data_IF_534140352323
#
_entry.id   IF_534140352323
#
_cell.length_a   1.000
_cell.length_b   1.000
_cell.length_c   1.000
_cell.angle_alpha   90.00
_cell.angle_beta   90.00
_cell.angle_gamma   90.00
#
_symmetry.space_group_name_H-M   'P 1'
#
loop_
_entity.id
_entity.type
_entity.pdbx_description
1 polymer ?
#
# COMPACT_ATOMS: atom_id res chain seq x y z
N UNK A 1 -55.18 24.94 -9.28
CA UNK A 1 -56.25 24.43 -10.29
C UNK A 1 -55.58 24.85 -11.41
N UNK A 2 -55.29 23.80 -12.24
CA UNK A 2 -54.26 23.82 -13.60
C UNK A 2 -55.58 23.97 -14.76
N UNK A 3 -55.16 24.97 -15.24
CA UNK A 3 -56.44 25.56 -16.65
C UNK A 3 -55.54 25.47 -17.58
N UNK A 4 -56.04 24.19 -18.40
CA UNK A 4 -55.40 24.07 -19.81
C UNK A 4 -55.22 25.15 -20.69
N UNK A 5 -53.97 25.37 -21.12
CA UNK A 5 -54.04 26.32 -22.20
C UNK A 5 -55.50 26.64 -23.13
N UNK A 6 -55.72 25.53 -23.40
CA UNK A 6 -57.02 24.98 -24.84
C UNK A 6 -58.26 25.08 -23.70
N UNK A 7 -58.26 25.02 -22.19
CA UNK A 7 -59.67 25.42 -22.01
C UNK A 7 -59.83 27.33 -21.58
N UNK A 8 -58.40 28.01 -21.07
CA UNK A 8 -58.25 29.12 -21.77
C UNK A 8 -59.06 29.89 -22.72
N UNK A 9 -58.44 29.48 -23.97
CA UNK A 9 -58.69 29.90 -25.00
C UNK A 9 -59.96 29.57 -25.54
N UNK A 10 -60.24 28.73 -24.74
CA UNK A 10 -62.55 28.35 -25.04
C UNK A 10 -63.01 29.02 -24.19
N UNK A 11 -62.48 29.49 -22.98
CA UNK A 11 -62.89 30.32 -22.16
C UNK A 11 -62.88 31.50 -22.78
N UNK A 12 -62.06 31.94 -23.12
CA UNK A 12 -61.97 33.44 -23.32
C UNK A 12 -62.81 33.60 -25.20
N UNK A 13 -62.49 32.70 -26.06
CA UNK A 13 -63.38 32.55 -26.87
C UNK A 13 -65.18 32.86 -26.83
N UNK A 14 -65.28 31.70 -25.60
CA UNK A 14 -66.94 31.76 -25.35
C UNK A 14 -67.07 32.86 -24.68
N UNK A 15 -66.13 33.52 -23.79
CA UNK A 15 -66.68 34.83 -23.28
C UNK A 15 -66.82 35.90 -24.37
N UNK A 16 -65.64 36.26 -25.49
CA UNK A 16 -66.07 37.31 -26.18
C UNK A 16 -67.32 36.79 -27.29
N UNK A 17 -67.53 35.19 -27.39
CA UNK A 17 -69.03 35.09 -28.19
C UNK A 17 -70.21 35.18 -27.28
N UNK A 18 -70.51 35.28 -26.33
CA UNK A 18 -71.04 35.46 -25.37
C UNK A 18 -71.60 36.78 -25.34
N UNK A 19 -70.60 37.57 -24.88
CA UNK A 19 -70.48 39.30 -25.12
C UNK A 19 -71.13 39.84 -26.42
N UNK A 20 -70.30 39.55 -27.17
CA UNK A 20 -71.12 39.82 -28.89
C UNK A 20 -72.65 39.16 -28.85
N UNK A 21 -72.30 37.97 -28.84
CA UNK A 21 -74.21 37.72 -28.84
C UNK A 21 -75.17 38.74 -27.66
N UNK A 22 -74.69 39.30 -27.14
CA UNK A 22 -75.76 39.54 -25.79
C UNK A 22 -75.74 41.20 -26.51
N UNK A 23 -74.63 42.16 -27.30
CA UNK A 23 -74.52 43.45 -27.16
C UNK A 23 -75.29 43.63 -28.30
N UNK A 24 -74.97 42.10 -29.63
CA UNK A 24 -76.29 42.25 -30.52
C UNK A 24 -77.48 41.64 -30.50
N UNK A 25 -78.04 41.54 -29.22
CA UNK A 25 -79.26 41.03 -28.52
C UNK A 25 -79.93 42.28 -28.02
N UNK A 26 -79.11 43.22 -27.64
CA UNK A 26 -79.37 44.65 -27.35
C UNK A 26 -79.79 45.28 -27.85
N UNK A 27 -78.88 45.70 -28.73
CA UNK A 27 -78.77 46.60 -29.93
C UNK A 27 -80.28 46.29 -31.11
N UNK A 28 -80.63 45.04 -31.21
CA UNK A 28 -81.47 44.67 -31.87
C UNK A 28 -82.87 45.23 -30.77
N UNK A 29 -82.82 45.14 -29.60
CA UNK A 29 -83.93 45.17 -28.29
C UNK A 29 -84.51 46.67 -28.38
N UNK A 30 -83.19 47.70 -28.63
CA UNK A 30 -83.07 48.89 -28.84
C UNK A 30 -83.76 49.89 -29.93
N UNK A 31 -83.24 48.89 -31.45
CA UNK A 31 -83.59 49.12 -32.52
C UNK A 31 -82.51 50.08 -33.36
N UNK A 32 -81.23 49.60 -32.62
CA UNK A 32 -79.98 50.05 -33.67
C UNK A 32 -79.71 49.82 -34.95
N UNK A 33 -79.45 50.63 -35.69
CA UNK A 33 -79.63 50.43 -37.27
C UNK A 33 -78.21 49.52 -37.60
N UNK A 34 -78.52 48.74 -38.63
CA UNK A 34 -77.57 47.45 -39.26
C UNK A 34 -76.10 47.65 -39.14
N UNK A 35 -75.85 48.85 -39.67
CA UNK A 35 -74.28 49.45 -39.60
C UNK A 35 -73.70 49.92 -38.17
N UNK A 36 -74.38 50.09 -37.05
CA UNK A 36 -74.26 50.15 -35.36
C UNK A 36 -74.03 48.63 -35.30
N UNK A 37 -75.07 47.43 -35.46
CA UNK A 37 -74.62 46.61 -35.40
C UNK A 37 -73.22 45.55 -35.65
N UNK A 38 -73.06 45.74 -37.07
CA UNK A 38 -71.85 45.45 -37.43
C UNK A 38 -70.63 46.14 -36.89
N UNK A 39 -70.74 47.09 -36.60
CA UNK A 39 -69.17 47.95 -36.10
C UNK A 39 -69.30 47.43 -34.54
N UNK A 40 -69.74 47.06 -34.31
CA UNK A 40 -70.18 46.17 -32.83
C UNK A 40 -69.62 44.91 -32.83
N UNK A 41 -70.00 44.71 -33.55
CA UNK A 41 -69.39 43.43 -34.26
C UNK A 41 -67.57 43.20 -34.61
N UNK A 42 -67.40 44.28 -35.34
CA UNK A 42 -66.08 44.79 -35.87
C UNK A 42 -65.22 45.00 -34.81
N UNK A 43 -65.81 45.62 -33.68
CA UNK A 43 -64.78 46.04 -32.66
C UNK A 43 -64.94 44.91 -31.41
N UNK A 44 -65.83 43.77 -31.06
CA UNK A 44 -65.30 42.93 -30.61
C UNK A 44 -63.86 41.54 -31.41
N UNK A 45 -64.62 41.41 -32.91
CA UNK A 45 -63.38 40.81 -33.02
C UNK A 45 -61.91 41.92 -33.13
N UNK A 46 -61.63 42.75 -33.42
CA UNK A 46 -60.83 43.61 -33.05
C UNK A 46 -60.05 43.27 -32.19
N UNK A 47 -60.60 43.26 -30.59
CA UNK A 47 -60.38 42.72 -29.54
C UNK A 47 -60.02 41.42 -29.43
N UNK A 48 -60.99 40.77 -29.56
CA UNK A 48 -59.93 38.91 -29.80
C UNK A 48 -58.91 39.50 -30.66
N UNK A 49 -58.93 39.79 -31.52
CA UNK A 49 -57.58 39.84 -32.58
C UNK A 49 -56.32 40.45 -31.73
N UNK A 50 -56.41 41.67 -31.05
CA UNK A 50 -55.37 42.37 -30.30
C UNK A 50 -55.17 41.28 -29.34
N UNK A 51 -55.90 40.48 -28.79
CA UNK A 51 -55.62 39.70 -27.44
C UNK A 51 -55.34 38.41 -27.91
N UNK A 52 -55.67 37.69 -28.76
CA UNK A 52 -54.56 36.26 -29.40
C UNK A 52 -53.80 36.62 -29.76
N UNK A 53 -53.20 38.24 -30.53
CA UNK A 53 -51.62 38.26 -31.05
C UNK A 53 -50.76 38.32 -29.95
N UNK A 54 -51.07 39.50 -28.73
CA UNK A 54 -50.25 39.44 -27.41
C UNK A 54 -50.09 38.06 -26.93
N UNK A 55 -51.09 36.90 -26.57
CA UNK A 55 -50.68 35.96 -26.11
C UNK A 55 -50.26 34.78 -27.41
N UNK A 56 -50.26 35.20 -28.45
CA UNK A 56 -49.40 34.26 -29.58
C UNK A 56 -47.44 34.99 -28.95
N UNK A 57 -47.63 36.35 -29.28
CA UNK A 57 -46.74 36.98 -28.86
C UNK A 57 -45.37 36.37 -27.93
N UNK A 58 -46.40 35.98 -26.67
CA UNK A 58 -45.85 35.45 -25.36
C UNK A 58 -44.73 34.02 -25.80
N UNK A 59 -46.09 33.15 -26.76
CA UNK A 59 -45.84 31.91 -26.73
C UNK A 59 -44.18 31.72 -27.57
N UNK A 60 -44.38 32.92 -29.02
CA UNK A 60 -43.79 32.62 -29.33
C UNK A 60 -42.15 33.29 -29.24
N UNK A 61 -42.08 33.95 -27.85
CA UNK A 61 -41.14 34.38 -27.65
C UNK A 61 -40.62 33.23 -26.40
N UNK A 62 -41.37 32.69 -25.65
CA UNK A 62 -40.96 31.44 -24.33
C UNK A 62 -40.15 30.16 -25.82
N UNK A 63 -40.50 29.93 -27.15
CA UNK A 63 -39.95 29.09 -28.43
C UNK A 63 -38.70 29.40 -28.40
N UNK A 64 -38.55 31.21 -28.59
CA UNK A 64 -36.98 31.24 -29.08
C UNK A 64 -36.79 31.42 -27.76
N UNK A 65 -36.65 31.69 -25.96
CA UNK A 65 -35.93 31.04 -25.44
C UNK A 65 -35.44 29.86 -24.67
N UNK A 66 -36.50 28.39 -25.23
CA UNK A 66 -36.02 27.52 -25.04
C UNK A 66 -35.15 26.58 -26.29
N UNK A 67 -35.48 27.88 -27.66
CA UNK A 67 -34.71 27.33 -28.24
C UNK A 67 -33.00 27.76 -28.11
N UNK A 68 -32.63 28.82 -27.68
CA UNK A 68 -31.78 29.43 -27.50
C UNK A 68 -30.92 28.52 -26.45
N UNK A 69 -31.86 27.95 -24.82
CA UNK A 69 -31.33 28.04 -24.22
C UNK A 69 -30.91 25.77 -24.37
N UNK A 70 -30.99 25.59 -25.42
CA UNK A 70 -30.66 24.22 -26.24
C UNK A 70 -29.39 24.55 -27.13
N UNK A 71 -29.07 25.59 -27.60
CA UNK A 71 -27.95 25.88 -27.84
C UNK A 71 -26.85 26.51 -27.11
N UNK A 72 -27.42 27.11 -25.79
CA UNK A 72 -26.29 27.04 -24.57
C UNK A 72 -26.00 25.70 -23.83
N UNK A 73 -26.90 24.62 -23.98
CA UNK A 73 -26.47 23.43 -23.35
C UNK A 73 -25.40 22.55 -24.29
N UNK A 74 -25.07 22.55 -26.10
CA UNK A 74 -24.78 22.32 -26.88
C UNK A 74 -23.15 22.98 -26.37
N UNK A 75 -23.35 24.29 -26.19
CA UNK A 75 -21.78 25.09 -25.95
C UNK A 75 -21.23 24.44 -24.02
N UNK A 76 -22.21 23.60 -23.61
CA UNK A 76 -21.64 23.34 -22.03
C UNK A 76 -21.98 24.43 -21.04
N UNK A 77 -22.73 25.28 -21.49
CA UNK A 77 -23.31 26.01 -20.79
C UNK A 77 -24.75 25.57 -20.14
N UNK A 78 -24.20 25.55 -18.69
CA UNK A 78 -26.20 25.04 -18.39
C UNK A 78 -26.30 25.64 -17.42
N UNK A 79 -25.75 27.12 -17.22
CA UNK A 79 -26.15 27.88 -16.12
C UNK A 79 -27.39 28.80 -16.23
N UNK A 80 -28.34 28.56 -17.37
CA UNK A 80 -29.08 29.22 -17.62
C UNK A 80 -30.78 28.55 -16.92
N UNK A 81 -31.91 29.70 -16.52
CA UNK A 81 -32.98 28.81 -16.09
C UNK A 81 -33.80 29.92 -16.37
N UNK A 82 -35.56 29.07 -17.46
CA UNK A 82 -36.24 29.33 -17.55
C UNK A 82 -37.29 29.93 -16.87
N UNK A 83 -37.93 31.07 -16.99
CA UNK A 83 -39.46 31.41 -15.55
C UNK A 83 -40.54 31.74 -16.61
N UNK A 84 -41.55 31.06 -16.39
CA UNK A 84 -42.55 31.20 -16.66
C UNK A 84 -43.64 31.01 -15.91
N UNK A 85 -44.29 32.13 -15.50
CA UNK A 85 -44.97 32.44 -14.73
C UNK A 85 -46.49 31.68 -14.57
N UNK A 86 -46.83 31.78 -15.52
CA UNK A 86 -48.58 30.81 -15.78
C UNK A 86 -48.57 29.20 -14.88
N UNK A 87 -49.15 28.93 -14.58
CA UNK A 87 -49.32 27.52 -14.19
C UNK A 87 -49.54 26.71 -15.27
N UNK A 88 -49.29 26.06 -16.50
CA UNK A 88 -49.92 25.70 -17.22
C UNK A 88 -49.26 24.86 -18.36
N UNK A 89 -49.27 24.12 -19.39
CA UNK A 89 -48.73 22.92 -19.83
C UNK A 89 -47.27 23.64 -20.29
N UNK A 90 -47.02 24.88 -21.02
CA UNK A 90 -45.71 25.90 -20.99
C UNK A 90 -44.70 25.50 -19.63
N UNK A 91 -45.40 26.20 -18.49
CA UNK A 91 -44.91 25.96 -17.68
C UNK A 91 -44.47 24.57 -16.52
N UNK A 92 -45.19 23.75 -17.21
CA UNK A 92 -44.56 22.09 -16.93
C UNK A 92 -43.52 22.30 -17.81
N UNK A 93 -43.34 22.42 -19.19
CA UNK A 93 -42.57 22.06 -19.87
C UNK A 93 -41.24 22.63 -19.74
N UNK A 94 -41.56 24.40 -19.11
CA UNK A 94 -40.28 24.94 -18.50
C UNK A 94 -39.85 24.40 -17.45
N UNK A 95 -40.61 23.90 -16.44
CA UNK A 95 -40.23 23.06 -15.10
C UNK A 95 -39.43 21.82 -15.65
N UNK A 96 -39.77 20.92 -16.65
CA UNK A 96 -39.02 20.17 -16.66
C UNK A 96 -37.69 20.23 -17.83
N UNK A 97 -37.67 21.38 -18.55
CA UNK A 97 -36.42 22.14 -19.07
C UNK A 97 -35.32 22.47 -17.73
N UNK A 98 -36.22 22.98 -17.25
CA UNK A 98 -34.49 23.63 -16.05
C UNK A 98 -34.58 22.10 -15.23
N UNK A 99 -35.35 21.00 -14.45
CA UNK A 99 -34.90 19.97 -14.63
C UNK A 99 -33.42 19.65 -15.00
N UNK A 100 -33.37 19.42 -16.08
CA UNK A 100 -33.00 18.94 -17.29
C UNK A 100 -31.63 19.75 -16.82
N UNK A 101 -31.72 20.60 -16.95
CA UNK A 101 -30.64 21.77 -17.23
C UNK A 101 -29.58 21.68 -15.86
N UNK A 102 -30.04 21.36 -14.58
CA UNK A 102 -30.08 21.09 -13.26
C UNK A 102 -29.19 19.47 -12.97
N UNK A 103 -29.80 18.72 -14.03
CA UNK A 103 -29.32 17.81 -14.16
C UNK A 103 -27.93 17.44 -14.83
N UNK A 104 -27.74 17.79 -15.84
CA UNK A 104 -26.64 18.14 -16.78
C UNK A 104 -25.45 19.03 -16.09
N UNK A 105 -25.55 20.21 -15.64
CA UNK A 105 -25.15 21.03 -14.64
C UNK A 105 -24.18 19.94 -13.62
N UNK A 106 -25.58 19.45 -12.77
CA UNK A 106 -24.82 18.58 -11.97
C UNK A 106 -23.85 17.51 -11.81
N UNK A 107 -24.07 16.88 -13.34
CA UNK A 107 -23.30 15.74 -13.97
C UNK A 107 -22.43 16.06 -13.73
N UNK A 108 -21.55 17.20 -14.89
CA UNK A 108 -20.57 18.15 -14.95
C UNK A 108 -19.85 18.33 -14.25
N UNK A 109 -20.28 19.24 -13.20
CA UNK A 109 -19.67 19.15 -12.07
C UNK A 109 -19.13 18.06 -11.29
N UNK A 110 -19.82 17.10 -11.04
CA UNK A 110 -19.13 15.58 -10.42
C UNK A 110 -18.61 15.23 -11.33
N UNK A 111 -18.18 15.92 -12.44
CA UNK A 111 -17.21 14.47 -12.95
C UNK A 111 -15.44 15.28 -13.18
N UNK A 112 -15.92 16.70 -13.51
CA UNK A 112 -15.20 17.97 -13.08
C UNK A 112 -14.28 17.75 -11.73
N UNK A 113 -14.93 17.72 -10.79
CA UNK A 113 -14.66 17.25 -9.55
C UNK A 113 -13.84 15.63 -9.20
N UNK A 114 -14.03 15.10 -10.16
CA UNK A 114 -13.98 13.82 -10.05
C UNK A 114 -12.51 13.57 -10.41
N UNK A 115 -12.59 14.02 -12.12
CA UNK A 115 -11.01 14.64 -12.53
C UNK A 115 -10.02 15.78 -11.83
N UNK A 116 -10.62 16.10 -11.02
CA UNK A 116 -9.53 17.00 -10.07
C UNK A 116 -8.97 16.41 -8.80
N UNK A 117 -10.11 16.02 -8.26
CA UNK A 117 -9.53 14.82 -7.11
C UNK A 117 -8.37 13.64 -7.60
N UNK A 118 -8.81 12.72 -8.67
CA UNK A 118 -8.37 12.16 -9.42
C UNK A 118 -6.66 12.44 -9.60
N UNK A 119 -6.63 13.54 -10.59
CA UNK A 119 -5.14 14.56 -11.00
C UNK A 119 -4.78 14.69 -9.52
N UNK A 120 -5.56 15.06 -8.55
CA UNK A 120 -4.39 15.78 -7.53
C UNK A 120 -3.88 13.99 -6.72
N UNK A 121 -4.67 13.12 -6.71
CA UNK A 121 -4.65 12.23 -5.76
C UNK A 121 -2.89 11.70 -6.33
N UNK A 122 -3.21 11.69 -7.72
CA UNK A 122 -1.83 11.18 -8.73
C UNK A 122 -0.63 12.16 -8.82
N UNK A 123 -0.48 13.72 -8.49
CA UNK A 123 -0.02 14.38 -8.13
C UNK A 123 0.71 14.62 -7.11
N UNK A 124 0.20 14.17 -6.18
CA UNK A 124 0.40 14.43 -4.74
C UNK A 124 0.83 12.99 -4.17
N UNK A 125 0.67 11.92 -4.97
CA UNK A 125 0.96 10.37 -4.58
C UNK A 125 2.60 10.44 -4.25
N UNK A 126 3.09 10.00 -2.73
CA UNK A 126 4.81 9.99 -2.71
C UNK A 126 5.42 9.37 -3.69
N UNK A 127 4.84 8.05 -3.79
CA UNK A 127 5.64 7.06 -5.04
C UNK A 127 5.34 8.13 -6.41
N UNK A 128 6.43 7.75 -7.40
CA UNK A 128 6.81 8.02 -8.41
C UNK A 128 6.11 7.05 -9.84
N UNK A 129 5.14 7.91 -10.31
CA UNK A 129 3.82 7.06 -11.26
C UNK A 129 4.59 7.55 -12.39
N UNK A 130 4.78 6.96 -13.32
CA UNK A 130 5.10 7.25 -15.29
C UNK A 130 4.29 5.87 -15.75
N UNK A 131 3.41 6.88 -16.50
CA UNK A 131 2.43 6.05 -18.00
C UNK A 131 3.38 5.78 -19.17
N UNK A 132 3.65 5.01 -19.64
CA UNK A 132 4.38 4.74 -21.02
C UNK A 132 3.24 4.14 -21.96
N UNK A 133 3.29 4.59 -22.96
CA UNK A 133 2.82 3.78 -23.99
C UNK A 133 3.93 2.68 -25.13
N UNK A 134 3.29 2.10 -25.90
CA UNK A 134 3.68 1.00 -26.44
C UNK A 134 5.63 1.30 -27.21
N UNK A 135 5.62 2.82 -27.36
CA UNK A 135 7.13 3.11 -28.12
C UNK A 135 7.80 3.54 -26.94
N UNK A 136 7.83 3.40 -25.46
CA UNK A 136 8.49 3.48 -24.37
C UNK A 136 8.06 5.12 -24.14
N UNK A 137 7.08 5.96 -24.90
CA UNK A 137 6.90 7.40 -24.68
C UNK A 137 6.29 7.64 -23.61
N UNK A 138 6.83 8.73 -22.66
CA UNK A 138 5.83 8.86 -21.71
C UNK A 138 4.35 9.82 -21.58
N UNK A 139 3.58 9.29 -21.21
CA UNK A 139 2.10 10.03 -21.28
C UNK A 139 2.03 10.58 -20.24
N UNK A 140 2.06 10.05 -18.68
CA UNK A 140 1.65 11.08 -17.91
C UNK A 140 3.16 10.59 -16.89
N UNK A 141 3.25 11.41 -16.22
CA UNK A 141 4.47 11.74 -15.05
C UNK A 141 3.94 12.48 -13.59
N UNK A 142 3.98 11.72 -12.48
CA UNK A 142 3.26 12.78 -11.75
C UNK A 142 4.75 13.47 -11.03
N UNK A 143 4.38 14.70 -10.07
CA UNK A 143 5.21 15.41 -9.75
C UNK A 143 6.33 14.57 -8.64
N UNK A 144 6.09 13.51 -8.02
CA UNK A 144 7.32 12.79 -7.51
C UNK A 144 7.93 12.04 -8.54
N UNK A 145 7.76 11.53 -9.73
CA UNK A 145 8.08 10.74 -10.83
C UNK A 145 9.32 12.18 -11.83
N UNK A 146 8.70 13.04 -12.02
CA UNK A 146 9.14 14.59 -12.38
C UNK A 146 10.41 15.00 -11.14
N UNK A 147 10.62 15.44 -10.27
CA UNK A 147 11.24 15.22 -9.32
C UNK A 147 12.70 13.81 -9.60
N UNK A 148 12.42 12.87 -9.23
CA UNK A 148 12.82 11.37 -9.06
C UNK A 148 13.61 11.72 -10.78
N UNK A 149 13.14 11.48 -11.90
CA UNK A 149 13.75 11.67 -13.21
C UNK A 149 14.03 12.60 -14.02
N UNK A 150 12.65 13.77 -13.60
CA UNK A 150 12.95 14.62 -14.58
C UNK A 150 13.80 16.10 -14.29
N UNK A 151 14.23 16.17 -12.85
CA UNK A 151 14.81 17.21 -12.57
C UNK A 151 13.47 18.28 -12.06
N UNK A 152 12.49 17.99 -12.01
CA UNK A 152 11.75 18.58 -11.86
C UNK A 152 10.69 19.16 -12.83
N UNK A 153 11.40 19.11 -14.12
CA UNK A 153 10.75 19.14 -15.57
C UNK A 153 9.83 17.78 -15.99
N UNK A 154 8.92 18.24 -16.91
CA UNK A 154 7.80 18.00 -17.22
C UNK A 154 8.57 16.44 -18.40
N UNK A 155 8.30 15.26 -17.84
CA UNK A 155 8.29 14.09 -18.73
C UNK A 155 7.40 13.59 -19.64
N UNK A 156 6.42 14.08 -19.98
CA UNK A 156 5.41 14.07 -21.06
C UNK A 156 6.11 13.83 -22.40
N UNK A 157 5.87 13.29 -23.10
CA UNK A 157 6.26 13.29 -24.48
C UNK A 157 7.68 12.56 -24.50
N UNK A 158 8.78 12.47 -24.01
CA UNK A 158 10.24 12.06 -24.09
C UNK A 158 10.26 10.57 -24.10
N UNK A 159 10.99 10.00 -24.45
CA UNK A 159 11.66 8.56 -24.05
C UNK A 159 12.09 8.32 -22.89
N UNK A 160 11.69 7.14 -22.18
CA UNK A 160 12.10 6.05 -21.37
C UNK A 160 13.14 6.11 -21.15
N UNK A 161 13.83 5.45 -22.46
CA UNK A 161 15.44 4.98 -22.35
C UNK A 161 16.52 6.14 -22.30
N UNK A 162 15.86 7.38 -23.12
CA UNK A 162 16.53 8.87 -23.54
C UNK A 162 16.53 9.52 -21.73
N UNK A 163 15.36 9.24 -20.73
CA UNK A 163 15.27 9.49 -19.90
C UNK A 163 16.14 9.07 -18.74
N UNK A 164 16.29 7.44 -19.11
CA UNK A 164 17.48 6.90 -18.09
C UNK A 164 18.61 6.89 -18.44
N UNK A 165 19.39 7.16 -19.30
CA UNK A 165 20.74 6.80 -20.14
C UNK A 165 21.56 7.70 -19.67
N UNK A 166 21.45 8.75 -18.52
CA UNK A 166 22.07 9.33 -17.58
C UNK A 166 21.96 8.71 -15.92
N UNK A 167 21.04 7.96 -15.88
CA UNK A 167 21.45 7.37 -14.39
C UNK A 167 21.67 6.18 -14.16
N UNK A 168 22.06 6.18 -13.04
CA UNK A 168 22.96 5.11 -12.27
C UNK A 168 22.32 3.83 -13.02
N UNK A 169 23.73 2.41 -13.62
CA UNK A 169 23.41 1.57 -14.32
C UNK A 169 22.14 0.54 -13.47
N UNK A 170 21.73 0.15 -11.88
CA UNK A 170 21.41 -0.59 -11.18
C UNK A 170 19.63 -0.23 -11.75
N UNK A 171 19.41 1.51 -12.07
CA UNK A 171 18.41 1.46 -12.35
C UNK A 171 18.06 1.67 -13.28
N UNK A 172 19.10 1.78 -14.45
CA UNK A 172 18.98 1.51 -16.09
C UNK A 172 18.62 -0.09 -16.04
N UNK A 173 19.23 -1.31 -15.75
CA UNK A 173 19.00 -2.56 -15.34
C UNK A 173 17.66 -3.01 -14.97
N UNK A 174 17.12 -2.64 -13.95
CA UNK A 174 15.71 -2.44 -13.12
C UNK A 174 14.72 -2.28 -14.47
N UNK A 175 14.64 -1.03 -14.95
CA UNK A 175 13.66 -0.59 -16.00
C UNK A 175 14.10 -1.20 -17.59
N UNK A 176 14.91 -2.45 -17.58
CA UNK A 176 14.91 -3.11 -18.72
C UNK A 176 14.45 -4.30 -18.19
N UNK A 177 14.00 -4.78 -17.17
CA UNK A 177 13.70 -6.04 -16.66
C UNK A 177 12.00 -6.24 -16.99
N UNK A 178 11.39 -7.32 -17.16
CA UNK A 178 10.16 -7.95 -17.27
C UNK A 178 10.22 -8.24 -15.53
N UNK A 179 9.47 -7.13 -14.99
CA UNK A 179 8.82 -7.55 -13.50
C UNK A 179 9.46 -6.34 -12.91
N UNK A 180 8.26 -7.20 -11.44
CA UNK A 180 8.52 -6.05 -10.25
C UNK A 180 10.27 -6.03 -9.75
N UNK A 181 10.89 -4.92 -9.59
CA UNK A 181 12.35 -5.11 -9.50
C UNK A 181 12.87 -4.66 -7.80
N UNK A 182 13.86 -5.24 -7.08
CA UNK A 182 13.98 -4.41 -5.94
C UNK A 182 15.88 -3.86 -6.63
N UNK A 183 15.98 -2.75 -6.04
CA UNK A 183 17.58 -2.75 -6.63
C UNK A 183 17.81 -1.50 -5.72
N UNK A 184 19.42 -1.39 -5.52
CA UNK A 184 20.23 -0.37 -4.40
C UNK A 184 20.63 0.92 -5.69
N UNK A 185 20.70 2.29 -4.97
CA UNK A 185 21.50 3.37 -5.46
C UNK A 185 22.13 3.99 -5.23
N UNK A 186 23.23 4.55 -5.12
CA UNK A 186 24.37 5.11 -4.25
C UNK A 186 25.79 4.35 -3.85
N UNK A 187 26.36 5.01 -3.21
CA UNK A 187 27.62 4.22 -2.82
C UNK A 187 27.44 3.41 -1.31
N UNK A 188 28.22 2.06 -1.16
CA UNK A 188 28.03 1.09 -0.38
C UNK A 188 27.67 1.91 1.46
N UNK A 189 27.98 3.30 1.57
CA UNK A 189 27.72 3.72 3.32
C UNK A 189 26.14 4.20 3.05
N UNK A 190 25.72 4.85 1.88
CA UNK A 190 24.67 5.69 1.70
C UNK A 190 24.20 5.43 0.06
N UNK A 191 23.32 4.42 0.90
CA UNK A 191 22.67 3.81 -0.91
C UNK A 191 20.78 3.60 -0.69
N UNK A 192 20.48 4.24 -1.70
CA UNK A 192 18.73 4.02 -1.60
C UNK A 192 17.72 2.92 -2.09
N UNK A 193 17.49 2.50 -1.67
CA UNK A 193 16.68 1.44 -2.14
C UNK A 193 15.64 1.58 -2.70
N UNK A 194 15.33 1.19 -4.06
CA UNK A 194 14.00 1.14 -4.69
C UNK A 194 13.37 0.12 -4.81
N UNK A 195 11.88 0.15 -4.98
CA UNK A 195 11.37 -1.59 -5.62
C UNK A 195 10.51 -0.14 -6.67
N UNK A 196 10.73 -0.86 -7.76
CA UNK A 196 10.21 -0.60 -8.92
C UNK A 196 8.80 -2.15 -9.38
N UNK A 197 7.38 -1.63 -9.45
CA UNK A 197 6.25 -2.21 -9.89
C UNK A 197 6.07 -1.82 -11.19
N UNK A 198 5.15 -2.73 -11.57
CA UNK A 198 4.75 -2.53 -13.52
C UNK A 198 3.72 -2.97 -13.79
N UNK A 199 2.56 -2.28 -13.75
CA UNK A 199 1.57 -2.91 -14.27
C UNK A 199 1.00 -3.01 -15.77
N UNK A 200 0.62 -3.62 -16.27
CA UNK A 200 -0.51 -3.48 -17.80
C UNK A 200 -1.53 -2.88 -17.83
N UNK A 201 -1.49 -1.58 -18.50
CA UNK A 201 -2.94 -0.68 -18.52
C UNK A 201 -3.33 -0.71 -19.70
N UNK A 202 -5.03 -0.98 -20.00
CA UNK A 202 -5.20 -0.36 -21.49
C UNK A 202 -6.26 0.57 -21.62
N UNK A 203 -5.63 1.93 -22.32
CA UNK A 203 -6.16 3.20 -22.21
C UNK A 203 -6.90 3.69 -23.98
N UNK A 204 -8.15 3.69 -24.01
CA UNK A 204 -8.67 3.51 -25.29
C UNK A 204 -8.11 2.60 -26.02
N UNK A 205 -8.65 1.26 -25.64
CA UNK A 205 -7.81 0.01 -26.49
C UNK A 205 -6.23 -0.34 -27.15
N UNK A 206 -5.44 0.76 -26.51
CA UNK A 206 -3.87 0.58 -26.34
C UNK A 206 -3.62 0.44 -25.72
N UNK A 207 -2.61 -0.65 -25.34
CA UNK A 207 -1.73 -1.30 -24.96
C UNK A 207 -0.73 0.09 -23.83
N UNK A 208 -0.70 0.26 -22.60
CA UNK A 208 0.28 0.91 -21.66
C UNK A 208 0.47 0.44 -20.68
N UNK A 209 1.56 0.50 -19.79
CA UNK A 209 2.56 0.64 -18.92
C UNK A 209 2.58 1.27 -17.97
N UNK A 210 2.27 1.27 -16.99
CA UNK A 210 1.80 1.80 -15.43
C UNK A 210 3.53 1.11 -15.17
N UNK A 211 4.55 2.45 -14.73
CA UNK A 211 5.61 2.16 -14.17
C UNK A 211 5.27 3.20 -12.27
N UNK A 212 5.71 2.39 -11.32
CA UNK A 212 5.42 2.43 -10.15
C UNK A 212 6.46 2.70 -9.35
N UNK A 213 7.63 3.86 -8.86
CA UNK A 213 8.80 3.21 -8.37
C UNK A 213 8.82 4.16 -6.78
N UNK A 214 9.25 2.75 -6.04
CA UNK A 214 8.84 3.94 -4.59
C UNK A 214 10.28 3.80 -3.85
N UNK A 215 10.98 4.48 -3.17
CA UNK A 215 12.03 4.48 -2.17
C UNK A 215 11.93 3.64 -1.21
N UNK A 216 12.48 2.90 -0.24
CA UNK A 216 12.07 2.01 0.61
C UNK A 216 13.19 2.45 1.94
N UNK A 217 14.31 3.20 1.38
CA UNK A 217 15.46 3.31 2.46
C UNK A 217 15.28 3.94 4.33
N UNK A 218 14.22 5.24 3.73
CA UNK A 218 13.56 5.24 5.17
C UNK A 218 12.73 4.60 6.17
N UNK A 219 12.34 3.82 5.96
CA UNK A 219 11.31 2.90 6.53
C UNK A 219 12.32 1.51 6.98
N UNK A 220 13.28 1.54 5.78
CA UNK A 220 14.47 0.35 6.44
C UNK A 220 15.21 0.76 7.44
N UNK A 221 15.94 1.82 7.22
CA UNK A 221 16.60 2.14 8.03
C UNK A 221 15.96 2.74 9.43
N UNK A 222 14.50 3.15 9.59
CA UNK A 222 13.94 3.09 11.12
C UNK A 222 13.96 1.61 11.52
N UNK A 223 13.08 0.70 10.89
CA UNK A 223 13.68 -1.06 11.14
C UNK A 223 14.96 -1.48 11.65
N UNK A 224 16.08 -1.34 11.02
CA UNK A 224 17.46 -1.38 11.90
C UNK A 224 17.80 -0.31 12.80
N UNK A 225 17.52 0.77 13.15
CA UNK A 225 17.56 1.78 14.02
C UNK A 225 16.81 1.29 15.52
N UNK A 226 15.49 0.55 15.00
CA UNK A 226 15.03 0.06 16.15
C UNK A 226 15.34 -1.27 16.23
N UNK A 227 15.67 -1.89 15.74
CA UNK A 227 16.34 -3.60 15.98
C UNK A 227 17.79 -3.32 16.57
N UNK A 228 18.52 -2.13 16.68
CA UNK A 228 19.91 -1.71 17.15
C UNK A 228 19.58 -1.08 18.60
N UNK A 229 18.57 -0.42 18.40
CA UNK A 229 18.20 -0.35 20.01
C UNK A 229 17.87 -1.05 21.12
N UNK A 230 17.33 -2.04 20.19
CA UNK A 230 16.87 -3.56 21.16
C UNK A 230 18.02 -4.10 21.71
N UNK A 231 19.25 -4.53 20.75
CA UNK A 231 20.20 -5.10 21.06
C UNK A 231 21.22 -4.39 21.91
N UNK A 232 21.19 -3.19 21.79
CA UNK A 232 22.51 -1.84 22.40
C UNK A 232 21.68 -2.31 23.88
N UNK A 233 20.11 -2.42 24.21
CA UNK A 233 19.39 -2.26 25.35
C UNK A 233 19.82 -3.55 26.11
N UNK A 234 19.71 -4.89 25.51
CA UNK A 234 20.32 -5.87 25.83
C UNK A 234 21.20 -5.86 25.99
N UNK A 235 22.36 -5.44 25.45
CA UNK A 235 23.84 -5.63 25.68
C UNK A 235 24.32 -4.59 27.07
N UNK A 236 23.72 -3.51 27.08
CA UNK A 236 23.01 -2.40 28.37
C UNK A 236 23.30 -3.43 30.00
N UNK A 237 22.14 -4.10 29.32
CA UNK A 237 21.66 -4.93 30.77
C UNK A 237 22.52 -6.10 31.06
N UNK A 238 23.35 -6.67 30.38
CA UNK A 238 24.04 -7.67 30.77
C UNK A 238 25.40 -7.27 31.42
N UNK A 239 25.96 -6.00 30.46
CA UNK A 239 27.21 -5.29 30.98
C UNK A 239 26.84 -5.24 32.52
N UNK A 240 25.87 -4.36 32.53
CA UNK A 240 25.13 -3.83 33.74
C UNK A 240 25.30 -4.60 34.76
N UNK A 241 24.46 -5.77 34.50
CA UNK A 241 24.19 -6.94 35.72
C UNK A 241 25.73 -7.72 35.81
N UNK A 242 26.93 -7.50 35.05
CA UNK A 242 27.65 -8.57 35.38
C UNK A 242 28.84 -7.03 36.16
N UNK A 243 28.94 -6.21 35.39
CA UNK A 243 30.25 -4.99 36.13
C UNK A 243 29.32 -4.48 37.61
N UNK A 244 28.09 -4.25 37.66
CA UNK A 244 27.91 -3.83 39.00
C UNK A 244 28.38 -4.83 40.10
N UNK A 245 28.16 -5.74 40.47
CA UNK A 245 28.47 -6.48 41.47
C UNK A 245 29.74 -6.54 41.95
N UNK A 246 31.09 -6.73 40.82
CA UNK A 246 32.24 -6.74 40.18
C UNK A 246 32.29 -5.54 41.11
N UNK A 247 32.19 -4.59 40.89
CA UNK A 247 32.38 -3.23 41.15
C UNK A 247 32.19 -3.33 42.67
N UNK A 248 31.29 -3.80 43.48
CA UNK A 248 30.07 -3.53 44.40
C UNK A 248 31.03 -4.83 44.97
N UNK A 249 31.32 -6.10 44.88
CA UNK A 249 32.20 -6.71 45.77
C UNK A 249 33.85 -6.73 45.29
N UNK A 250 33.99 -5.97 44.77
CA UNK A 250 35.72 -5.41 44.87
C UNK A 250 35.96 -4.52 45.76
N UNK A 251 34.72 -3.60 46.04
CA UNK A 251 34.66 -2.45 47.25
C UNK A 251 34.83 -3.47 48.32
N UNK A 252 33.62 -3.75 48.51
CA UNK A 252 33.44 -4.84 49.98
C UNK A 252 34.95 -5.74 50.34
N UNK A 253 35.60 -6.17 49.48
CA UNK A 253 36.79 -6.98 49.57
C UNK A 253 37.90 -5.95 50.14
N UNK A 254 37.88 -4.95 49.39
CA UNK A 254 39.03 -3.54 49.68
C UNK A 254 38.59 -3.49 51.30
N UNK A 255 37.24 -3.41 51.60
CA UNK A 255 36.99 -2.74 53.28
C UNK A 255 37.23 -3.70 53.83
N UNK A 256 36.88 -4.86 53.79
CA UNK A 256 37.32 -6.21 54.49
C UNK A 256 38.82 -6.42 54.81
N UNK A 257 39.75 -6.78 53.92
CA UNK A 257 41.35 -6.04 54.13
C UNK A 257 41.31 -5.15 55.13
N UNK A 258 40.68 -3.64 54.84
CA UNK A 258 41.32 -2.72 55.77
C UNK A 258 40.76 -3.55 57.20
N UNK A 259 39.53 -4.14 57.24
CA UNK A 259 39.19 -4.32 59.00
C UNK A 259 39.98 -5.69 59.48
N UNK A 260 40.96 -6.52 58.45
CA UNK A 260 41.38 -7.84 59.14
C UNK A 260 40.24 -9.21 58.98
N UNK A 261 38.87 -8.96 57.92
CA UNK A 261 38.47 -10.02 58.62
C UNK A 261 38.09 -10.54 56.92
N UNK A 262 39.04 -11.37 56.74
CA UNK A 262 39.68 -12.06 55.73
C UNK A 262 38.54 -13.39 55.43
N UNK A 263 37.97 -14.19 55.91
CA UNK A 263 36.75 -15.20 56.26
C UNK A 263 36.06 -14.90 54.45
N UNK A 264 35.38 -13.84 54.40
CA UNK A 264 34.40 -13.92 53.17
C UNK A 264 35.30 -13.56 51.78
N UNK A 265 36.06 -12.98 52.00
CA UNK A 265 37.11 -12.49 50.70
C UNK A 265 37.02 -13.77 49.47
N UNK A 266 37.36 -15.19 50.04
CA UNK A 266 37.17 -15.81 49.15
C UNK A 266 35.76 -16.05 48.10
N UNK A 267 34.87 -15.88 48.87
CA UNK A 267 33.34 -16.11 47.93
C UNK A 267 33.29 -14.91 47.24
N UNK A 268 33.55 -13.51 47.82
CA UNK A 268 33.54 -12.06 46.76
C UNK A 268 34.61 -12.17 45.76
N UNK A 269 35.73 -13.19 45.94
CA UNK A 269 36.45 -13.08 44.49
C UNK A 269 36.45 -14.00 43.49
N UNK A 270 35.54 -15.67 44.25
CA UNK A 270 35.07 -16.20 43.29
C UNK A 270 33.91 -15.99 42.48
N UNK A 271 33.12 -14.86 43.04
CA UNK A 271 31.49 -14.46 42.74
C UNK A 271 32.16 -13.42 41.36
N UNK A 272 33.39 -12.92 42.22
CA UNK A 272 33.87 -11.60 41.01
C UNK A 272 34.44 -12.29 39.85
N UNK A 273 35.34 -13.33 39.65
CA UNK A 273 35.66 -14.25 38.84
C UNK A 273 34.65 -14.95 37.40
N UNK A 274 33.43 -15.42 38.39
CA UNK A 274 32.17 -15.61 37.76
C UNK A 274 31.50 -14.83 37.20
N UNK A 275 31.78 -13.44 37.64
CA UNK A 275 30.87 -12.68 37.07
C UNK A 275 31.61 -12.23 35.13
N UNK A 276 32.89 -12.29 36.16
CA UNK A 276 33.84 -11.55 34.73
C UNK A 276 34.41 -12.54 33.34
N UNK A 277 34.09 -14.07 33.73
CA UNK A 277 34.10 -14.76 32.82
C UNK A 277 32.99 -14.98 31.97
N UNK A 278 31.97 -14.31 32.50
CA UNK A 278 30.51 -14.81 31.97
C UNK A 278 30.46 -12.96 31.23
N UNK A 279 30.73 -12.18 31.63
CA UNK A 279 31.10 -11.25 30.66
C UNK A 279 32.01 -11.69 29.52
N UNK A 280 32.93 -12.04 29.64
CA UNK A 280 33.82 -12.34 28.97
C UNK A 280 33.46 -13.23 27.81
N UNK A 281 32.52 -14.58 28.05
CA UNK A 281 32.01 -15.15 27.52
C UNK A 281 30.76 -14.48 26.34
N UNK A 282 29.88 -13.57 27.20
CA UNK A 282 29.27 -12.55 26.57
C UNK A 282 29.43 -11.77 24.97
N UNK A 283 30.52 -11.12 25.64
CA UNK A 283 31.40 -10.01 24.77
C UNK A 283 32.07 -10.77 23.45
N UNK A 284 32.79 -12.18 23.79
CA UNK A 284 32.83 -13.45 22.58
C UNK A 284 31.91 -13.60 21.41
N UNK A 285 30.95 -13.98 22.38
CA UNK A 285 29.32 -14.56 21.47
C UNK A 285 28.68 -13.44 20.92
N UNK A 286 28.95 -12.10 21.20
CA UNK A 286 28.49 -10.94 20.20
C UNK A 286 29.16 -10.39 18.72
N UNK A 287 30.37 -10.75 19.22
CA UNK A 287 31.51 -10.12 18.55
C UNK A 287 31.37 -11.35 17.33
N UNK A 288 31.07 -12.64 17.61
CA UNK A 288 30.88 -13.33 16.72
C UNK A 288 29.94 -13.40 15.61
N UNK A 289 28.94 -13.13 16.48
CA UNK A 289 27.02 -12.74 15.72
C UNK A 289 27.69 -11.46 15.19
N UNK A 290 28.32 -10.44 15.51
CA UNK A 290 27.99 -8.40 14.32
C UNK A 290 29.41 -8.76 13.87
N UNK A 291 30.17 -10.05 13.12
CA UNK A 291 31.00 -9.93 12.28
C UNK A 291 30.44 -11.19 11.08
N UNK A 292 29.82 -11.46 11.20
CA UNK A 292 29.78 -12.86 10.08
C UNK A 292 29.84 -12.28 8.49
N UNK A 293 30.66 -12.75 7.96
CA UNK A 293 31.19 -12.47 6.42
C UNK A 293 30.74 -12.66 5.40
N UNK A 294 30.16 -11.99 4.62
CA UNK A 294 29.49 -12.65 3.44
C UNK A 294 29.63 -14.24 2.94
N UNK A 295 28.61 -14.81 2.41
CA UNK A 295 29.25 -16.17 2.25
C UNK A 295 29.37 -16.58 1.62
N UNK A 296 30.82 -17.66 1.70
CA UNK A 296 31.08 -17.84 0.04
C UNK A 296 30.75 -19.57 -0.71
N UNK A 297 29.65 -19.32 -1.28
CA UNK A 297 28.99 -19.86 -2.21
C UNK A 297 29.34 -21.20 -3.02
N UNK A 298 30.20 -22.40 -2.64
CA UNK A 298 30.37 -23.57 -3.29
C UNK A 298 29.49 -24.79 -3.13
N UNK A 299 29.76 -25.51 -4.17
CA UNK A 299 28.79 -26.76 -4.12
C UNK A 299 28.97 -27.81 -3.49
N UNK A 300 28.63 -27.98 -2.64
CA UNK A 300 28.19 -29.19 -1.55
C UNK A 300 27.53 -30.16 -1.72
N UNK A 301 27.96 -31.75 -1.71
CA UNK A 301 27.20 -32.76 -1.05
C UNK A 301 26.34 -32.72 -0.24
N UNK A 302 25.24 -33.50 -0.17
CA UNK A 302 24.78 -33.06 1.35
C UNK A 302 24.82 -34.49 2.14
N UNK A 303 25.56 -35.69 1.37
CA UNK A 303 25.52 -36.84 2.14
C UNK A 303 27.17 -36.42 3.08
N UNK A 304 28.07 -36.44 1.95
CA UNK A 304 28.91 -35.73 2.79
C UNK A 304 29.21 -34.47 3.90
N UNK A 305 27.95 -33.33 4.01
CA UNK A 305 28.05 -32.49 4.36
C UNK A 305 27.06 -33.00 6.17
N UNK A 306 26.28 -33.38 5.88
CA UNK A 306 25.28 -34.10 6.54
C UNK A 306 26.15 -34.88 7.50
N UNK A 307 27.15 -36.36 7.08
CA UNK A 307 27.28 -37.08 7.38
C UNK A 307 29.02 -36.48 8.03
N UNK A 308 29.70 -35.43 7.67
CA UNK A 308 30.65 -34.92 9.01
C UNK A 308 29.91 -34.04 10.12
N UNK A 309 28.37 -33.40 9.84
CA UNK A 309 28.21 -33.44 10.92
C UNK A 309 27.27 -34.10 11.84
N UNK A 310 27.02 -35.47 11.36
CA UNK A 310 26.66 -36.32 11.78
C UNK A 310 27.42 -36.85 13.07
N UNK A 311 28.46 -37.13 12.59
CA UNK A 311 29.93 -37.08 13.81
C UNK A 311 30.05 -35.90 14.78
N UNK A 312 29.63 -35.14 14.69
CA UNK A 312 29.88 -33.76 15.76
C UNK A 312 28.98 -34.26 16.62
N UNK A 313 27.52 -34.62 16.32
CA UNK A 313 26.13 -34.19 17.06
C UNK A 313 25.11 -35.64 16.64
N UNK A 314 24.29 -36.35 17.45
CA UNK A 314 23.28 -37.11 16.85
C UNK A 314 22.35 -36.67 16.47
N UNK A 315 21.86 -37.07 15.08
CA UNK A 315 20.45 -37.24 14.65
C UNK A 315 20.48 -37.88 13.99
N UNK A 316 18.76 -38.00 13.62
CA UNK A 316 18.03 -38.98 12.37
C UNK A 316 18.20 -38.18 10.87
N UNK A 317 18.73 -38.97 10.16
CA UNK A 317 18.10 -38.09 9.02
C UNK A 317 17.70 -38.97 7.38
N UNK A 318 16.95 -38.99 6.64
CA UNK A 318 16.92 -39.40 5.35
C UNK A 318 17.51 -39.21 4.45
N UNK A 319 18.49 -39.84 3.81
CA UNK A 319 19.14 -40.37 2.91
C UNK A 319 18.95 -40.52 1.46
N UNK A 320 17.34 -40.17 1.14
CA UNK A 320 17.01 -39.86 0.10
C UNK A 320 17.42 -39.17 -1.31
N UNK A 321 17.72 -37.50 -0.49
CA UNK A 321 18.82 -36.56 -1.48
C UNK A 321 20.11 -36.44 -1.20
N UNK A 322 20.57 -37.39 -0.31
CA UNK A 322 21.94 -37.39 -0.41
C UNK A 322 23.26 -37.40 -1.56
N UNK A 323 22.58 -37.78 -2.15
CA UNK A 323 23.45 -37.59 -3.36
C UNK A 323 23.40 -35.82 -4.30
N UNK A 324 22.49 -35.26 -3.99
CA UNK A 324 21.97 -34.02 -4.54
C UNK A 324 23.46 -33.09 -4.59
N UNK A 325 23.72 -31.92 -4.77
CA UNK A 325 24.58 -30.80 -4.71
C UNK A 325 23.52 -29.45 -4.06
N UNK A 326 23.90 -28.98 -3.32
CA UNK A 326 23.47 -27.24 -3.20
C UNK A 326 24.74 -26.77 -3.06
N UNK A 327 24.43 -25.25 -3.28
CA UNK A 327 25.42 -24.05 -2.93
C UNK A 327 25.17 -23.21 -1.87
N UNK A 328 25.77 -23.18 -0.63
CA UNK A 328 26.29 -22.41 0.31
C UNK A 328 28.10 -22.38 1.23
N UNK A 329 27.89 -21.13 1.91
CA UNK A 329 29.24 -21.37 3.09
C UNK A 329 28.94 -22.75 3.62
N UNK A 330 30.33 -23.55 3.35
CA UNK A 330 30.16 -24.96 4.36
C UNK A 330 30.64 -24.69 5.86
N UNK A 331 31.29 -23.63 6.46
CA UNK A 331 31.16 -23.66 7.56
C UNK A 331 29.98 -22.58 8.35
N UNK A 332 29.73 -21.73 7.47
CA UNK A 332 28.49 -20.97 8.09
C UNK A 332 27.22 -21.52 8.24
N UNK A 333 26.78 -22.64 7.30
CA UNK A 333 25.76 -23.96 7.27
C UNK A 333 26.04 -25.03 8.67
N UNK A 334 27.12 -25.62 8.27
CA UNK A 334 26.86 -26.00 9.43
C UNK A 334 27.34 -25.67 11.15
N UNK A 335 27.82 -24.17 11.28
CA UNK A 335 27.44 -23.63 12.45
C UNK A 335 25.97 -23.53 12.65
N UNK A 336 25.47 -22.98 11.85
CA UNK A 336 23.21 -23.05 11.74
C UNK A 336 23.20 -24.12 12.18
N UNK A 337 23.49 -25.36 11.38
CA UNK A 337 22.80 -26.32 11.37
C UNK A 337 23.02 -27.29 13.00
N UNK A 338 24.38 -27.03 13.73
CA UNK A 338 25.07 -27.06 14.91
C UNK A 338 24.05 -26.56 15.79
N UNK A 339 23.61 -25.51 15.59
CA UNK A 339 23.53 -24.63 16.82
C UNK A 339 21.59 -24.94 16.36
N UNK A 340 21.33 -25.25 15.71
CA UNK A 340 19.74 -25.96 15.86
C UNK A 340 19.25 -27.25 16.44
N UNK A 341 20.72 -28.13 15.81
CA UNK A 341 20.40 -30.14 16.15
C UNK A 341 20.72 -29.97 18.27
N UNK A 342 21.45 -28.59 18.23
CA UNK A 342 22.46 -28.75 19.78
C UNK A 342 20.76 -28.10 20.63
N UNK A 343 19.93 -27.08 20.02
CA UNK A 343 18.80 -26.81 20.77
C UNK A 343 17.62 -27.51 20.77
N UNK A 344 17.90 -28.46 19.76
CA UNK A 344 16.97 -29.61 19.96
C UNK A 344 17.11 -30.76 20.70
N UNK A 345 18.73 -31.03 21.21
CA UNK A 345 18.69 -32.19 21.87
C UNK A 345 18.63 -31.29 23.41
N UNK A 346 19.21 -29.70 23.46
CA UNK A 346 18.53 -29.52 24.95
C UNK A 346 17.23 -28.90 25.43
N UNK A 347 16.26 -29.50 24.54
CA UNK A 347 14.99 -29.14 24.89
C UNK A 347 14.25 -30.18 25.52
N UNK A 348 15.66 -31.21 25.59
CA UNK A 348 14.71 -32.67 26.21
C UNK A 348 14.71 -33.64 25.29
N UNK A 349 14.55 -33.75 24.24
CA UNK A 349 14.24 -34.34 23.13
C UNK A 349 15.50 -35.70 23.35
N UNK A 350 15.08 -36.91 23.05
CA UNK A 350 15.94 -38.13 23.39
C UNK A 350 16.74 -37.91 21.56
N UNK A 351 18.22 -38.21 21.61
CA UNK A 351 18.61 -38.26 20.42
C UNK A 351 18.33 -38.65 19.18
N UNK A 352 17.36 -39.72 20.06
CA UNK A 352 16.48 -40.93 18.45
C UNK A 352 15.85 -40.01 17.61
N UNK A 353 15.52 -39.35 18.41
CA UNK A 353 14.31 -38.38 17.66
C UNK A 353 13.93 -37.04 17.31
N UNK A 354 15.81 -36.35 17.77
CA UNK A 354 16.02 -35.22 16.57
C UNK A 354 16.25 -35.57 15.14
N UNK A 355 15.11 -35.19 14.15
CA UNK A 355 15.62 -35.45 13.17
C UNK A 355 15.48 -34.60 12.00
N UNK A 356 16.65 -34.46 11.25
CA UNK A 356 16.25 -33.73 9.68
C UNK A 356 15.64 -34.15 8.59
N UNK A 357 14.98 -33.44 8.01
CA UNK A 357 14.50 -33.78 7.06
C UNK A 357 14.78 -32.85 5.76
N UNK A 358 15.16 -33.81 4.85
CA UNK A 358 15.93 -33.16 3.48
C UNK A 358 14.32 -32.83 2.55
N UNK A 359 14.67 -31.77 1.62
CA UNK A 359 13.29 -32.04 0.99
C UNK A 359 13.78 -30.91 -0.27
N UNK A 360 13.39 -30.91 -1.76
CA UNK A 360 13.68 -30.75 -2.59
C UNK A 360 12.32 -30.06 -2.71
N UNK A 361 12.57 -28.25 -3.24
CA UNK A 361 11.45 -27.20 -3.34
C UNK A 361 11.73 -26.64 -4.71
N UNK A 362 11.07 -25.66 -5.66
CA UNK A 362 11.03 -25.40 -6.71
C UNK A 362 12.29 -24.13 -7.01
N UNK A 363 12.55 -23.40 -6.13
CA UNK A 363 13.87 -22.72 -6.33
C UNK A 363 14.78 -23.31 -5.16
N UNK A 364 14.95 -24.10 -4.76
CA UNK A 364 16.16 -24.75 -4.00
C UNK A 364 15.71 -25.62 -2.90
N UNK A 365 16.30 -25.42 -1.17
CA UNK A 365 16.18 -26.70 -1.05
C UNK A 365 15.27 -26.22 0.60
N UNK A 366 14.60 -27.00 1.28
CA UNK A 366 14.24 -27.00 2.64
C UNK A 366 14.50 -28.10 3.31
N UNK A 367 14.97 -27.68 4.15
CA UNK A 367 15.53 -28.38 5.68
C UNK A 367 14.74 -28.38 6.61
N UNK A 368 14.18 -29.22 7.22
CA UNK A 368 13.55 -29.12 8.05
C UNK A 368 14.19 -29.94 9.78
N UNK A 369 14.22 -29.45 11.07
CA UNK A 369 14.83 -29.76 12.24
C UNK A 369 13.71 -30.09 12.73
N UNK A 370 13.99 -31.05 13.59
CA UNK A 370 12.34 -31.78 14.47
C UNK A 370 12.87 -32.07 16.00
N UNK A 371 12.51 -31.52 17.03
CA UNK A 371 12.41 -32.37 18.24
C UNK A 371 11.15 -32.87 18.99
N UNK A 372 11.36 -33.38 20.02
CA UNK A 372 10.20 -33.85 20.85
C UNK A 372 10.14 -33.08 22.40
N UNK A 373 10.74 -31.93 22.45
CA UNK A 373 10.76 -31.42 23.56
C UNK A 373 9.33 -30.53 23.76
N UNK A 374 9.21 -29.64 24.72
CA UNK A 374 8.09 -29.46 25.34
C UNK A 374 7.79 -28.27 24.14
N UNK A 375 8.37 -27.90 23.13
CA UNK A 375 7.54 -26.93 22.49
C UNK A 375 8.29 -25.46 22.98
N UNK A 376 7.43 -24.23 22.30
CA UNK A 376 7.15 -22.56 22.82
C UNK A 376 6.68 -21.98 23.04
N UNK A 377 5.65 -21.53 23.86
CA UNK A 377 4.83 -21.12 23.99
C UNK A 377 4.82 -19.80 22.90
N UNK A 378 3.39 -19.20 22.44
CA UNK A 378 3.42 -18.23 21.34
C UNK A 378 3.81 -17.04 21.36
N UNK A 379 4.37 -16.55 22.68
CA UNK A 379 5.23 -15.16 23.20
C UNK A 379 6.60 -15.42 23.04
N UNK A 380 7.17 -16.76 23.19
CA UNK A 380 8.64 -17.37 22.97
C UNK A 380 8.77 -17.42 21.65
N UNK A 381 7.26 -17.93 20.89
CA UNK A 381 7.76 -18.20 19.55
C UNK A 381 8.08 -17.39 18.91
N UNK A 382 6.89 -15.53 19.18
CA UNK A 382 7.58 -14.69 18.36
C UNK A 382 8.49 -14.17 18.37
N UNK A 383 9.29 -14.53 19.73
CA UNK A 383 10.76 -13.74 20.16
C UNK A 383 11.90 -14.65 20.28
N UNK A 384 12.21 -15.63 19.88
CA UNK A 384 12.98 -16.98 19.91
C UNK A 384 13.66 -16.62 18.92
N UNK A 385 13.86 -16.18 18.01
CA UNK A 385 14.79 -15.38 16.51
C UNK A 385 15.21 -14.33 16.79
N UNK A 386 15.14 -13.45 17.94
CA UNK A 386 16.07 -12.28 18.16
C UNK A 386 17.28 -12.52 18.93
N UNK A 387 17.91 -11.89 19.08
CA UNK A 387 19.46 -12.01 19.30
C UNK A 387 19.58 -11.77 20.96
N UNK A 388 19.98 -12.70 22.05
CA UNK A 388 19.93 -12.54 23.65
C UNK A 388 18.73 -13.14 23.75
N UNK A 389 17.72 -13.76 23.16
CA UNK A 389 16.55 -14.13 23.55
C UNK A 389 16.48 -15.54 24.33
N UNK A 390 16.71 -15.76 25.55
CA UNK A 390 16.74 -17.18 25.99
C UNK A 390 15.64 -17.62 26.99
N UNK A 391 15.16 -18.50 27.22
CA UNK A 391 14.38 -18.80 28.53
C UNK A 391 15.22 -19.51 29.10
N UNK A 392 16.35 -20.27 29.08
CA UNK A 392 17.63 -21.01 29.65
C UNK A 392 18.15 -20.47 30.45
N UNK A 393 18.11 -20.44 31.80
CA UNK A 393 19.22 -19.85 32.51
C UNK A 393 20.92 -19.54 32.72
N UNK A 394 21.26 -20.20 31.61
CA UNK A 394 22.55 -19.90 31.33
C UNK A 394 22.94 -20.12 29.34
N UNK A 395 21.89 -19.69 28.82
CA UNK A 395 21.84 -19.65 27.50
C UNK A 395 22.11 -18.39 26.85
N UNK A 396 22.64 -18.25 26.08
CA UNK A 396 23.45 -16.93 25.47
C UNK A 396 22.33 -16.13 24.62
N UNK A 397 21.23 -17.26 24.08
CA UNK A 397 20.24 -16.53 23.20
C UNK A 397 21.02 -16.17 22.17
N UNK A 398 21.75 -16.11 21.34
CA UNK A 398 22.36 -16.15 20.28
C UNK A 398 22.23 -17.63 19.38
N UNK A 399 22.41 -18.49 19.56
CA UNK A 399 21.85 -19.83 18.44
C UNK A 399 21.00 -20.04 17.63
N UNK A 400 19.77 -19.41 17.92
CA UNK A 400 18.87 -19.25 16.91
C UNK A 400 19.07 -17.89 16.15
N UNK A 401 19.35 -16.61 16.31
CA UNK A 401 19.67 -15.77 15.81
C UNK A 401 20.86 -15.64 14.54
N UNK A 402 21.69 -16.46 15.65
CA UNK A 402 23.22 -16.82 14.29
C UNK A 402 22.75 -17.55 13.25
N UNK A 403 21.38 -18.71 13.72
CA UNK A 403 21.05 -19.21 12.17
C UNK A 403 20.30 -18.72 11.50
N UNK A 404 19.84 -17.36 11.96
CA UNK A 404 18.64 -16.87 11.24
C UNK A 404 19.50 -15.68 10.50
N UNK A 405 20.95 -15.09 10.82
CA UNK A 405 21.53 -14.30 10.14
C UNK A 405 22.13 -15.35 9.26
N UNK A 406 22.52 -16.68 9.29
CA UNK A 406 23.62 -17.66 8.16
C UNK A 406 22.26 -17.78 7.38
N UNK A 407 20.90 -18.28 7.74
CA UNK A 407 20.04 -18.44 6.52
C UNK A 407 20.21 -17.32 5.97
N UNK A 408 19.77 -15.96 6.00
CA UNK A 408 19.08 -15.31 5.75
C UNK A 408 20.27 -14.13 4.87
N UNK A 409 21.69 -14.70 5.30
CA UNK A 409 22.75 -13.93 4.55
C UNK A 409 22.91 -15.06 3.33
N UNK A 410 22.47 -15.96 2.97
CA UNK A 410 22.56 -16.82 1.89
C UNK A 410 21.20 -16.74 1.44
N UNK A 411 20.36 -15.59 1.30
CA UNK A 411 19.22 -15.75 0.50
C UNK A 411 17.91 -16.35 0.82
N UNK A 412 18.21 -17.22 2.19
CA UNK A 412 16.93 -18.36 2.54
C UNK A 412 16.11 -17.69 3.54
N UNK A 413 15.40 -18.60 4.16
CA UNK A 413 14.09 -17.99 5.32
C UNK A 413 14.46 -18.78 6.52
N UNK A 414 13.92 -19.05 7.75
CA UNK A 414 14.09 -19.75 8.79
C UNK A 414 12.69 -19.16 9.60
N UNK A 415 12.16 -20.70 9.63
CA UNK A 415 10.65 -20.56 10.68
C UNK A 415 10.65 -21.42 11.75
N UNK A 416 9.91 -21.04 12.39
CA UNK A 416 9.34 -21.95 13.74
C UNK A 416 7.85 -22.23 14.09
N UNK A 417 8.06 -23.35 14.00
CA UNK A 417 6.46 -24.30 14.77
C UNK A 417 6.37 -25.27 15.42
N UNK A 418 5.38 -25.10 16.19
CA UNK A 418 5.22 -25.80 17.33
C UNK A 418 4.52 -27.00 16.62
N UNK A 419 4.76 -28.67 16.76
CA UNK A 419 4.35 -29.82 16.23
C UNK A 419 3.61 -30.38 16.69
N UNK A 420 2.42 -30.88 16.03
CA UNK A 420 1.30 -31.87 16.70
C UNK A 420 2.02 -32.97 17.82
N UNK A 421 1.25 -33.18 18.60
CA UNK A 421 1.93 -34.35 19.63
C UNK A 421 2.74 -33.56 20.47
N UNK A 422 3.55 -32.30 20.23
CA UNK A 422 4.37 -31.90 21.02
C UNK A 422 5.89 -31.81 20.63
N UNK A 423 6.90 -30.94 20.44
CA UNK A 423 8.32 -30.88 19.86
C UNK A 423 8.10 -29.37 19.15
N UNK A 424 9.12 -28.72 18.68
CA UNK A 424 9.42 -28.07 17.97
C UNK A 424 9.98 -28.55 16.77
N UNK A 425 9.57 -27.62 15.45
CA UNK A 425 9.82 -27.75 13.63
C UNK A 425 10.91 -26.25 13.63
N UNK A 426 11.76 -26.31 13.52
CA UNK A 426 12.79 -25.57 12.60
C UNK A 426 12.60 -25.98 10.89
N UNK A 427 11.98 -25.07 10.06
CA UNK A 427 12.15 -25.11 8.71
C UNK A 427 12.79 -23.54 7.88
N UNK A 428 14.22 -24.32 7.27
CA UNK A 428 15.00 -23.33 6.66
C UNK A 428 14.53 -23.54 4.62
N UNK A 429 14.35 -22.61 4.08
CA UNK A 429 14.55 -22.79 2.88
C UNK A 429 15.84 -21.82 2.54
N UNK A 430 16.67 -22.57 1.74
CA UNK A 430 18.16 -22.17 1.08
C UNK A 430 17.54 -22.22 -0.73
N UNK A 431 17.68 -21.14 -1.15
CA UNK A 431 18.13 -20.71 -2.49
C UNK A 431 19.01 -21.69 -3.34
N UNK A 432 18.89 -21.89 -4.80
CA UNK A 432 19.48 -23.05 -5.56
C UNK A 432 21.12 -22.36 -5.34
#
# INVERSE_FOLDING_TARGET
MFISLRLRLALLLAAYGTALMLSLALGLRYGWPLYGLLALSAFWLLLLGLHLNHQQGRILAMYRALAGTVDSYRDGDFSFSLVWPQRDELGMLVAAHNRLGDTLRAQRNRLQQRELLLDTVVQNSPQAMLLVDSHDRVVLGNLAARRLLGEGRRLEGHSLPALLAHRPEAMQQAFSHQGDALFAVGSEDDEDIYHLSRRPLRLNGRPHELLLLRQLTAELRRQEVATWKKVIRVISHELNNSLAPIASLAHSGAELLRRQHYEPLPLALATIEERARHLEGFIRDYARFAKLPAPRLEPIRWDAFLGALQQQMDFQWDRTHGDAQFRADRAQLEQALLNLIKNAHESGSPASEVRLQLRRHANGWRIDIFDRGPGMNEAVLAQALLPFYSTKRHGTGLGLALAREIIESHGGHISLANREGGGLGVSLMLPD
#
